data_IF_698008867395
#
_entry.id   IF_698008867395
#
_cell.length_a   1.000
_cell.length_b   1.000
_cell.length_c   1.000
_cell.angle_alpha   90.00
_cell.angle_beta   90.00
_cell.angle_gamma   90.00
#
_symmetry.space_group_name_H-M   'P 1'
#
loop_
_entity.id
_entity.type
_entity.pdbx_description
1 polymer ?
#
# COMPACT_ATOMS: atom_id res chain seq x y z
N UNK A 1 11.05 -5.97 37.56
CA UNK A 1 9.73 -5.43 37.73
C UNK A 1 9.69 -4.61 36.61
N UNK A 2 9.70 -3.09 36.46
CA UNK A 2 10.25 -2.01 35.64
C UNK A 2 11.01 -2.01 34.47
N UNK A 3 12.25 -3.12 34.76
CA UNK A 3 13.27 -3.01 33.54
C UNK A 3 12.72 -4.28 32.73
N UNK A 4 11.56 -5.33 32.90
CA UNK A 4 11.21 -5.93 32.16
C UNK A 4 9.79 -5.24 31.51
N UNK A 5 9.71 -4.53 31.58
CA UNK A 5 8.30 -3.01 31.33
C UNK A 5 8.95 -2.40 30.45
N UNK A 6 10.02 -2.14 30.45
CA UNK A 6 10.51 -0.98 29.61
C UNK A 6 11.15 -1.80 28.42
N UNK A 7 12.06 -3.21 28.67
CA UNK A 7 12.13 -4.42 27.44
C UNK A 7 11.36 -4.57 26.72
N UNK A 8 9.93 -4.82 27.35
CA UNK A 8 8.65 -4.94 26.52
C UNK A 8 8.25 -4.00 25.20
N UNK A 9 8.54 -2.69 26.24
CA UNK A 9 8.14 -1.04 24.99
C UNK A 9 9.41 -1.32 24.40
N UNK A 10 10.34 -1.39 24.06
CA UNK A 10 11.37 -1.54 23.00
C UNK A 10 11.56 -2.06 21.95
N UNK A 11 10.71 -3.68 22.26
CA UNK A 11 10.52 -4.26 21.72
C UNK A 11 9.52 -4.01 20.85
N UNK A 12 8.49 -3.78 21.26
CA UNK A 12 7.16 -3.07 21.01
C UNK A 12 7.06 -2.02 19.50
N UNK A 13 8.30 -1.02 20.03
CA UNK A 13 8.23 0.08 19.14
C UNK A 13 9.63 -0.18 17.53
N UNK A 14 10.00 -1.79 17.96
CA UNK A 14 11.19 -1.71 16.96
C UNK A 14 10.61 -2.85 16.01
N UNK A 15 9.33 -2.84 16.20
CA UNK A 15 8.19 -3.66 15.05
C UNK A 15 7.24 -2.25 13.85
N UNK A 16 8.71 -2.21 12.63
CA UNK A 16 8.07 -1.56 11.69
C UNK A 16 7.17 -1.72 11.09
N UNK A 17 6.08 -1.29 11.23
CA UNK A 17 5.03 -1.69 9.78
C UNK A 17 5.86 -1.19 8.42
N UNK A 18 5.54 -2.25 7.53
CA UNK A 18 6.38 -2.03 5.88
C UNK A 18 4.48 -1.83 5.31
N UNK A 19 3.66 -0.88 5.24
CA UNK A 19 2.66 -0.24 4.62
C UNK A 19 2.89 -0.23 3.13
N UNK A 20 3.63 -1.60 2.46
CA UNK A 20 3.76 -1.53 1.25
C UNK A 20 2.55 -2.10 0.22
N UNK A 21 1.78 -2.50 0.72
CA UNK A 21 0.43 -3.24 -0.10
C UNK A 21 -0.59 -2.50 -0.52
N UNK A 22 -1.25 -2.04 -1.15
CA UNK A 22 -2.61 -1.60 -1.41
C UNK A 22 -3.23 -2.44 -2.02
N UNK A 23 -4.75 -2.64 -1.99
CA UNK A 23 -5.48 -3.46 -2.27
C UNK A 23 -6.71 -2.74 -3.06
N UNK A 24 -6.52 -2.62 -4.04
CA UNK A 24 -8.02 -2.06 -4.82
C UNK A 24 -8.87 -2.83 -5.21
N UNK A 25 -10.34 -2.69 -5.11
CA UNK A 25 -11.28 -3.30 -5.33
C UNK A 25 -12.41 -2.33 -6.06
N UNK A 26 -13.19 -3.25 -7.26
CA UNK A 26 -13.71 -2.17 -7.86
C UNK A 26 -15.37 -3.23 -7.10
N UNK A 27 -15.71 -2.15 -6.40
CA UNK A 27 -17.75 -2.19 -6.11
C UNK A 27 -18.49 -2.18 -6.52
N UNK A 28 -18.13 -1.47 -7.75
CA UNK A 28 -19.18 -0.33 -9.03
C UNK A 28 -19.54 -1.99 -9.52
N UNK A 29 -20.89 -2.07 -10.08
CA UNK A 29 -21.62 -2.41 -12.00
C UNK A 29 -20.77 -2.48 -12.77
N UNK A 30 -20.16 -1.74 -12.57
CA UNK A 30 -19.51 -1.15 -14.35
C UNK A 30 -17.63 -1.27 -14.21
N UNK A 31 -17.22 -1.86 -15.24
CA UNK A 31 -15.44 -2.04 -15.43
C UNK A 31 -15.23 -0.65 -15.19
N UNK A 32 -13.90 -0.54 -14.20
CA UNK A 32 -13.40 0.80 -14.24
C UNK A 32 -11.75 0.63 -14.65
N UNK A 33 -11.47 1.90 -14.45
CA UNK A 33 -10.07 1.85 -15.19
C UNK A 33 -8.73 3.30 -14.13
N UNK A 34 -8.69 2.77 -12.73
CA UNK A 34 -7.99 3.60 -11.70
C UNK A 34 -6.77 3.98 -12.38
N UNK A 35 -6.58 5.57 -12.59
CA UNK A 35 -5.36 5.67 -12.87
C UNK A 35 -4.07 5.73 -11.72
N UNK A 36 -2.73 5.38 -12.01
CA UNK A 36 -1.92 5.29 -10.90
C UNK A 36 -1.46 7.19 -11.07
N UNK A 37 -1.07 7.78 -10.60
CA UNK A 37 0.06 9.28 -10.32
C UNK A 37 1.30 8.90 -9.78
N UNK A 38 2.41 8.85 -10.18
CA UNK A 38 3.61 8.37 -9.07
C UNK A 38 4.41 9.39 -8.60
N UNK A 39 4.88 9.96 -7.12
CA UNK A 39 6.08 11.13 -7.24
C UNK A 39 6.83 10.84 -8.33
N UNK A 40 7.40 12.02 -8.23
CA UNK A 40 8.63 12.62 -8.89
C UNK A 40 10.03 11.46 -8.52
N UNK A 41 10.65 10.92 -9.09
CA UNK A 41 11.91 10.38 -9.25
C UNK A 41 11.59 8.79 -8.43
N UNK A 42 10.52 8.40 -8.50
CA UNK A 42 10.06 6.79 -8.06
C UNK A 42 9.45 6.08 -9.30
N UNK A 43 9.66 4.47 -9.66
CA UNK A 43 9.33 3.63 -10.18
C UNK A 43 7.50 3.76 -10.29
N UNK A 44 7.28 3.37 -11.46
CA UNK A 44 5.79 3.95 -12.03
C UNK A 44 5.19 2.67 -11.45
N UNK A 45 3.97 2.68 -10.73
CA UNK A 45 3.16 1.34 -10.38
C UNK A 45 2.33 0.89 -11.50
N UNK A 46 1.93 -0.34 -11.77
CA UNK A 46 1.15 -0.98 -12.33
C UNK A 46 0.91 -0.17 -14.45
N UNK A 47 2.02 0.62 -14.77
CA UNK A 47 1.97 1.21 -15.93
C UNK A 47 1.62 2.59 -16.13
N UNK A 48 0.73 3.17 -14.84
CA UNK A 48 0.20 4.41 -14.27
C UNK A 48 -1.65 4.08 -14.14
N UNK A 49 -1.90 2.33 -14.85
CA UNK A 49 -3.83 2.37 -14.51
C UNK A 49 -3.73 0.64 -14.70
N UNK A 50 -4.70 0.50 -13.88
CA UNK A 50 -5.22 -0.49 -14.33
C UNK A 50 -7.09 -1.02 -14.16
N UNK A 51 -7.16 -2.16 -15.33
CA UNK A 51 -8.70 -2.63 -15.61
C UNK A 51 -9.02 -3.39 -14.60
N UNK A 52 -10.12 -2.70 -13.79
CA UNK A 52 -11.21 -3.94 -12.66
C UNK A 52 -11.91 -4.12 -13.32
N UNK A 53 -12.64 -4.98 -13.33
CA UNK A 53 -13.71 -5.70 -13.47
C UNK A 53 -14.56 -5.82 -12.46
N UNK A 54 -16.19 -5.55 -12.47
CA UNK A 54 -17.09 -5.68 -10.92
C UNK A 54 -16.79 -6.73 -10.08
N UNK A 55 -16.37 -6.41 -9.39
CA UNK A 55 -15.98 -7.14 -7.75
C UNK A 55 -14.68 -7.89 -7.93
N UNK A 56 -13.70 -7.34 -9.17
CA UNK A 56 -12.48 -7.58 -8.99
C UNK A 56 -11.84 -6.56 -7.70
N UNK A 57 -10.81 -7.55 -7.84
CA UNK A 57 -9.61 -6.99 -6.91
C UNK A 57 -8.21 -6.95 -7.16
N UNK A 58 -7.31 -6.15 -6.70
CA UNK A 58 -5.72 -6.13 -6.97
C UNK A 58 -5.18 -5.50 -5.91
N UNK A 59 -3.81 -6.33 -5.58
CA UNK A 59 -2.98 -5.95 -4.66
C UNK A 59 -1.51 -5.21 -5.49
N UNK A 60 -1.35 -4.45 -5.18
CA UNK A 60 -0.26 -3.53 -5.50
C UNK A 60 0.74 -3.11 -4.32
N UNK A 61 2.22 -3.46 -4.63
CA UNK A 61 2.83 -3.77 -4.20
C UNK A 61 3.61 -2.27 -4.51
N UNK A 62 4.50 -1.00 -3.38
CA UNK A 62 4.79 -0.12 -3.48
C UNK A 62 5.74 -0.26 -2.89
N UNK A 63 7.18 0.59 -3.73
CA UNK A 63 8.22 0.10 -3.12
C UNK A 63 8.47 1.03 -1.84
N UNK A 64 9.39 1.17 -0.89
CA UNK A 64 9.78 1.73 -0.02
C UNK A 64 10.43 3.24 -0.17
N UNK A 65 9.21 4.37 0.75
CA UNK A 65 9.29 5.75 0.56
C UNK A 65 8.72 6.11 -0.78
N UNK A 66 7.73 5.28 -1.26
CA UNK A 66 6.49 5.71 -2.67
C UNK A 66 5.70 6.88 -2.14
N UNK A 67 5.48 7.47 -3.09
CA UNK A 67 4.55 8.33 -2.90
C UNK A 67 3.74 8.62 -4.08
N UNK A 68 2.31 8.95 -3.90
CA UNK A 68 1.66 9.18 -5.47
C UNK A 68 -0.13 9.13 -4.87
N UNK A 69 -0.23 9.00 -5.99
CA UNK A 69 -2.35 9.38 -6.10
C UNK A 69 -2.60 7.96 -6.62
N UNK A 70 -4.16 7.24 -6.51
CA UNK A 70 -4.90 6.78 -7.69
C UNK A 70 -6.16 7.36 -8.06
#
# INVERSE_FOLDING_TARGET
MAIEQLSLIVMLFSIGVEATNFTVQNRSRNTIWPGILTGAGKPQLMDGGVQLKPGQQINITAPTGWSGHF
#
